data_IF_597968858327
#
_entry.id   IF_597968858327
#
_cell.length_a   1.000
_cell.length_b   1.000
_cell.length_c   1.000
_cell.angle_alpha   90.00
_cell.angle_beta   90.00
_cell.angle_gamma   90.00
#
_symmetry.space_group_name_H-M   'P 1'
#
loop_
_entity.id
_entity.type
_entity.pdbx_description
1 polymer ?
#
# COMPACT_ATOMS: atom_id res chain seq x y z
N UNK A 1 -9.49 -9.66 8.17
CA UNK A 1 -9.73 -7.68 8.08
C UNK A 1 -10.33 -7.43 9.31
N UNK A 2 -10.28 -6.47 9.73
CA UNK A 2 -10.84 -5.98 11.09
C UNK A 2 -11.19 -4.82 10.74
N UNK A 3 -12.52 -4.60 10.87
CA UNK A 3 -13.53 -3.54 10.99
C UNK A 3 -13.94 -2.75 12.02
N UNK A 4 -13.26 -1.44 12.40
CA UNK A 4 -13.85 -0.88 13.48
C UNK A 4 -15.08 -0.22 13.02
N UNK A 5 -15.90 0.36 14.04
CA UNK A 5 -17.07 1.60 13.74
C UNK A 5 -17.08 2.86 13.09
N UNK A 6 -15.91 2.94 13.04
CA UNK A 6 -16.21 4.02 12.38
C UNK A 6 -15.02 4.35 11.31
N UNK A 7 -14.61 2.95 10.50
CA UNK A 7 -13.59 2.51 9.61
C UNK A 7 -12.38 3.47 9.51
N UNK A 8 -11.34 3.36 10.71
CA UNK A 8 -10.74 4.54 11.28
C UNK A 8 -9.15 3.25 10.97
N UNK A 9 -9.59 2.42 10.77
CA UNK A 9 -8.40 0.79 10.50
C UNK A 9 -7.22 0.72 11.65
N UNK A 10 -7.06 1.48 12.71
CA UNK A 10 -6.22 1.83 13.53
C UNK A 10 -6.03 0.37 14.37
N UNK A 11 -7.16 -0.12 14.79
CA UNK A 11 -6.76 -2.03 15.33
C UNK A 11 -6.07 -2.46 14.34
N UNK A 12 -6.73 -2.97 13.32
CA UNK A 12 -6.05 -3.56 11.86
C UNK A 12 -4.67 -3.34 11.21
N UNK A 13 -4.15 -1.77 11.02
CA UNK A 13 -2.77 -1.41 10.75
C UNK A 13 -1.87 -1.63 12.20
N UNK A 14 -2.46 -1.54 13.16
CA UNK A 14 -1.75 -1.84 14.46
C UNK A 14 -0.88 -3.43 14.41
N UNK A 15 -2.37 -4.47 14.28
CA UNK A 15 -2.43 -6.15 14.09
C UNK A 15 -1.40 -6.61 12.85
N UNK A 16 -1.48 -5.31 11.77
CA UNK A 16 -0.49 -5.59 10.31
C UNK A 16 1.01 -5.68 11.40
N UNK A 17 1.28 -3.92 11.27
CA UNK A 17 2.17 -3.53 11.57
C UNK A 17 3.07 -4.47 12.69
N UNK A 18 2.70 -5.05 13.79
CA UNK A 18 3.06 -5.98 14.60
C UNK A 18 3.74 -7.43 13.70
N UNK A 19 2.79 -7.87 13.33
CA UNK A 19 3.30 -9.17 12.49
C UNK A 19 3.95 -8.99 11.54
N UNK A 20 4.43 -7.67 10.61
CA UNK A 20 5.25 -7.06 9.89
C UNK A 20 6.89 -7.15 11.10
N UNK A 21 6.71 -6.31 11.71
CA UNK A 21 7.72 -5.95 12.73
C UNK A 21 8.22 -7.56 13.24
N UNK A 22 7.75 -8.72 13.48
CA UNK A 22 7.95 -10.18 14.05
C UNK A 22 8.34 -10.60 12.78
N UNK A 23 8.38 -10.33 11.36
CA UNK A 23 8.83 -10.79 10.29
C UNK A 23 10.18 -10.27 9.92
N UNK A 24 10.65 -9.03 10.63
CA UNK A 24 11.99 -8.36 10.15
C UNK A 24 12.67 -8.69 11.24
N UNK A 25 12.66 -9.63 12.31
CA UNK A 25 13.79 -10.02 12.55
C UNK A 25 14.03 -11.41 11.62
N UNK A 26 13.46 -12.00 10.83
CA UNK A 26 14.30 -12.87 9.83
C UNK A 26 14.87 -12.11 8.86
N UNK A 27 14.52 -10.91 8.25
CA UNK A 27 15.12 -10.04 7.87
C UNK A 27 16.48 -9.27 8.28
N UNK A 28 16.48 -9.39 9.65
CA UNK A 28 17.60 -8.84 10.54
C UNK A 28 18.72 -9.74 10.30
N UNK A 29 18.17 -11.00 10.53
CA UNK A 29 19.26 -11.87 10.56
C UNK A 29 19.69 -12.12 9.52
N UNK A 30 19.34 -12.28 8.28
CA UNK A 30 19.61 -12.52 6.55
C UNK A 30 20.60 -11.02 6.79
N UNK A 31 20.36 -10.21 7.03
CA UNK A 31 21.33 -8.59 7.14
C UNK A 31 22.70 -8.77 7.88
N UNK A 32 22.98 -9.83 8.67
CA UNK A 32 23.63 -10.02 9.12
C UNK A 32 25.68 -9.82 9.15
N UNK A 33 26.11 -9.40 9.79
CA UNK A 33 27.73 -8.83 9.52
C UNK A 33 28.87 -9.64 8.74
N UNK A 34 28.76 -11.24 9.34
CA UNK A 34 29.76 -12.06 8.75
C UNK A 34 29.49 -12.71 7.09
N UNK A 35 28.64 -13.54 6.97
CA UNK A 35 27.97 -14.02 6.20
C UNK A 35 26.54 -13.15 5.48
N UNK A 36 26.33 -11.93 5.64
CA UNK A 36 25.23 -11.25 5.14
C UNK A 36 24.73 -11.72 3.63
N UNK A 37 23.65 -11.92 3.86
CA UNK A 37 22.83 -11.69 2.14
C UNK A 37 23.25 -10.70 1.35
N UNK A 38 23.31 -10.71 0.26
CA UNK A 38 24.22 -9.97 -0.64
C UNK A 38 22.43 -8.79 -0.42
N UNK A 39 21.86 -7.27 -0.91
CA UNK A 39 21.17 -6.17 -0.74
C UNK A 39 20.15 -6.80 -1.51
N UNK A 40 20.06 -7.50 -2.76
CA UNK A 40 19.24 -7.90 -3.99
C UNK A 40 18.46 -9.32 -3.22
N UNK A 41 19.34 -10.26 -3.01
CA UNK A 41 18.35 -11.07 -1.77
C UNK A 41 17.55 -10.61 -1.06
N UNK A 42 18.23 -9.77 0.16
CA UNK A 42 17.50 -8.51 1.34
C UNK A 42 15.64 -8.19 0.41
N UNK A 43 16.22 -7.44 -0.35
CA UNK A 43 15.36 -6.57 -1.40
C UNK A 43 13.95 -8.21 -1.59
N UNK A 44 14.62 -8.77 -2.21
CA UNK A 44 13.75 -9.94 -2.86
C UNK A 44 13.15 -10.64 -1.64
N UNK A 45 13.32 -10.83 -0.47
CA UNK A 45 13.12 -11.68 0.44
C UNK A 45 11.96 -10.75 0.78
N UNK A 46 12.35 -9.59 1.04
CA UNK A 46 11.11 -8.42 1.26
C UNK A 46 10.11 -8.12 1.22
N UNK A 47 10.09 -8.03 -0.64
CA UNK A 47 9.17 -8.44 -1.60
C UNK A 47 8.35 -9.56 -1.43
N UNK A 48 8.83 -10.63 -1.62
CA UNK A 48 7.88 -11.92 -1.26
C UNK A 48 7.81 -12.23 -0.21
N UNK A 49 7.94 -12.23 1.14
CA UNK A 49 8.05 -12.62 2.00
C UNK A 49 7.29 -11.36 3.13
N UNK A 50 7.16 -10.31 3.18
CA UNK A 50 7.15 -9.34 3.75
C UNK A 50 6.25 -8.40 3.22
N UNK A 51 6.28 -8.05 2.55
CA UNK A 51 5.42 -6.67 1.37
C UNK A 51 3.85 -7.46 1.62
N UNK A 52 3.92 -9.04 0.91
CA UNK A 52 2.60 -9.37 1.11
C UNK A 52 1.38 -9.19 1.88
N UNK A 53 2.29 -9.32 3.48
CA UNK A 53 1.48 -9.08 4.70
C UNK A 53 0.88 -7.67 4.42
N UNK A 54 1.33 -6.66 4.18
CA UNK A 54 1.36 -5.44 4.14
C UNK A 54 -0.04 -4.90 3.11
N UNK A 55 0.05 -6.15 2.01
CA UNK A 55 -0.55 -5.36 1.00
C UNK A 55 -1.96 -6.33 0.82
N UNK A 56 -2.03 -7.31 1.87
CA UNK A 56 -2.87 -8.44 1.13
C UNK A 56 -4.55 -7.04 1.71
N UNK A 57 -5.62 -7.28 0.72
CA UNK A 57 -6.39 -6.48 0.87
C UNK A 57 -6.05 -5.54 1.58
N UNK A 58 -5.42 -4.70 0.81
CA UNK A 58 -5.16 -3.15 1.34
C UNK A 58 -5.75 -2.35 0.67
N UNK A 59 -6.69 -2.44 -0.10
CA UNK A 59 -7.24 -1.43 -1.34
C UNK A 59 -8.60 -0.84 -0.01
N UNK A 60 -9.19 -1.01 1.24
CA UNK A 60 -10.15 -0.42 1.77
C UNK A 60 -9.51 1.08 2.74
N UNK A 61 -7.88 0.64 3.07
CA UNK A 61 -7.08 1.25 3.70
C UNK A 61 -6.89 3.00 3.10
N UNK A 62 -6.99 2.99 1.55
CA UNK A 62 -7.21 4.30 0.70
C UNK A 62 -8.34 5.00 1.98
N UNK A 63 -8.77 5.20 2.90
CA UNK A 63 -9.94 5.92 3.70
C UNK A 63 -9.23 5.89 4.67
N UNK A 64 -8.14 5.51 4.86
CA UNK A 64 -7.26 5.79 6.80
C UNK A 64 -6.50 6.98 6.41
N UNK A 65 -6.43 7.92 7.67
CA UNK A 65 -5.56 9.06 7.38
C UNK A 65 -4.40 8.80 7.68
N UNK A 66 -3.80 9.58 6.86
CA UNK A 66 -1.76 9.25 6.62
C UNK A 66 -1.72 9.20 8.13
N UNK A 67 -1.76 9.55 9.46
CA UNK A 67 -1.71 9.48 10.78
C UNK A 67 -1.80 8.18 11.41
N UNK A 68 -2.97 7.13 10.70
CA UNK A 68 -3.17 5.89 11.17
C UNK A 68 -2.43 4.81 10.41
N UNK A 69 -1.81 5.94 8.99
CA UNK A 69 -0.91 4.35 8.38
C UNK A 69 0.31 4.68 8.96
N UNK A 70 0.73 5.68 9.15
CA UNK A 70 2.20 5.89 9.88
C UNK A 70 2.98 4.52 10.76
N UNK A 71 2.40 3.90 11.53
CA UNK A 71 2.43 2.52 12.04
C UNK A 71 2.75 1.47 10.89
N UNK A 72 2.82 1.50 9.85
CA UNK A 72 3.18 0.78 8.45
C UNK A 72 3.96 1.02 7.30
N UNK A 73 3.97 2.73 7.29
CA UNK A 73 5.19 3.17 6.98
C UNK A 73 6.09 2.90 7.64
N UNK A 74 6.18 2.82 9.00
CA UNK A 74 7.85 2.90 9.63
C UNK A 74 8.18 1.54 9.57
N UNK A 75 7.20 0.45 9.72
CA UNK A 75 7.59 -1.09 9.53
C UNK A 75 8.07 -1.26 7.91
N UNK A 76 7.53 -0.56 7.16
CA UNK A 76 8.01 -0.42 5.63
C UNK A 76 9.83 -0.03 5.69
N UNK A 77 9.49 1.39 6.33
CA UNK A 77 11.35 2.14 6.14
C UNK A 77 12.16 1.27 7.08
N UNK A 78 11.98 0.88 8.11
CA UNK A 78 12.65 -0.07 8.85
C UNK A 78 13.41 -1.49 7.98
N UNK A 79 12.00 -2.13 7.23
CA UNK A 79 12.78 -3.35 6.06
C UNK A 79 13.33 -2.49 5.13
N UNK A 80 13.25 -1.02 4.52
CA UNK A 80 14.11 -0.54 3.53
C UNK A 80 15.77 -0.65 4.36
N UNK A 81 15.79 -0.21 5.76
CA UNK A 81 16.96 0.33 6.41
C UNK A 81 17.87 -0.81 6.16
N UNK A 82 17.37 -1.96 7.07
CA UNK A 82 17.65 -3.26 7.08
C UNK A 82 18.08 -3.20 5.48
N UNK A 83 17.96 -3.63 4.61
CA UNK A 83 18.28 -4.06 2.81
C UNK A 83 19.28 -2.65 2.59
N UNK A 84 19.18 -1.58 2.52
CA UNK A 84 20.11 -0.60 2.21
C UNK A 84 21.35 -0.22 3.46
N UNK A 85 21.49 -1.40 4.85
CA UNK A 85 22.04 -0.93 5.61
C UNK A 85 22.21 0.57 6.47
N UNK A 86 21.20 1.35 5.85
CA UNK A 86 21.05 2.62 6.20
C UNK A 86 20.83 2.65 7.55
N UNK A 87 21.19 3.98 8.52
CA UNK A 87 21.47 4.45 9.82
C UNK A 87 20.18 5.12 9.85
N UNK A 88 20.00 5.47 10.84
CA UNK A 88 18.46 5.97 11.21
C UNK A 88 18.36 7.69 10.52
N UNK A 89 19.24 8.31 10.21
CA UNK A 89 19.03 9.52 9.65
C UNK A 89 19.41 9.31 8.56
N UNK A 90 19.29 8.53 7.77
CA UNK A 90 18.93 8.06 6.18
C UNK A 90 17.99 8.95 5.93
N UNK A 91 18.36 9.58 4.46
CA UNK A 91 16.68 9.69 4.04
C UNK A 91 15.88 8.69 3.60
N UNK A 92 14.75 8.65 3.43
CA UNK A 92 13.24 7.69 3.08
C UNK A 92 13.57 7.66 1.64
N UNK A 93 13.80 8.98 1.16
CA UNK A 93 13.28 8.69 0.03
C UNK A 93 14.63 8.35 -1.42
N UNK A 94 15.90 8.49 -0.58
CA UNK A 94 17.23 7.60 -0.78
C UNK A 94 17.35 6.34 -0.93
N UNK A 95 16.56 5.58 0.63
CA UNK A 95 16.53 4.29 0.67
C UNK A 95 14.91 3.63 -0.66
N UNK A 96 14.36 4.68 -0.77
CA UNK A 96 13.00 4.01 -1.54
C UNK A 96 13.80 4.24 -3.04
N UNK A 97 14.35 4.82 -3.43
CA UNK A 97 15.10 4.90 -4.70
C UNK A 97 15.88 3.53 -5.04
N UNK A 98 16.78 3.59 -4.16
CA UNK A 98 17.83 2.45 -4.29
C UNK A 98 17.14 0.89 -4.19
N UNK A 99 16.26 1.03 -3.20
CA UNK A 99 15.52 -0.54 -3.32
C UNK A 99 14.52 -0.33 -4.37
N UNK A 100 13.91 0.64 -4.89
CA UNK A 100 13.25 0.68 -6.37
C UNK A 100 11.79 0.35 -5.67
N UNK A 101 11.39 0.56 -4.22
CA UNK A 101 10.05 0.86 -4.06
C UNK A 101 9.73 2.21 -3.58
N UNK A 102 8.50 2.30 -3.44
CA UNK A 102 7.36 3.31 -3.08
C UNK A 102 6.91 3.27 -2.11
N UNK A 103 6.46 4.35 -1.11
CA UNK A 103 5.53 4.20 0.25
C UNK A 103 4.52 3.51 0.07
N UNK A 104 4.09 3.26 1.62
CA UNK A 104 3.18 1.94 1.55
C UNK A 104 1.85 2.96 1.22
N UNK A 105 1.14 4.19 1.40
CA UNK A 105 0.72 4.68 1.24
C UNK A 105 0.01 4.96 -0.59
N UNK A 106 1.40 4.79 -1.44
CA UNK A 106 1.39 5.11 -2.44
C UNK A 106 1.47 3.59 -3.56
N UNK A 107 1.41 2.60 -2.87
CA UNK A 107 0.97 1.39 -2.90
C UNK A 107 -0.52 0.73 -2.65
N UNK A 108 -1.01 1.53 -1.36
CA UNK A 108 -2.58 1.35 -1.06
C UNK A 108 -3.39 1.89 -2.37
N UNK A 109 -3.08 3.45 -2.76
CA UNK A 109 -3.88 4.31 -3.78
C UNK A 109 -3.70 3.36 -5.11
N UNK A 110 -2.43 2.53 -5.42
CA UNK A 110 -2.28 1.93 -6.62
C UNK A 110 -3.40 0.70 -6.76
N UNK A 111 -3.27 -0.13 -5.35
CA UNK A 111 -3.89 -1.63 -5.32
C UNK A 111 -5.58 -1.10 -5.32
N UNK A 112 -6.17 0.33 -4.73
CA UNK A 112 -7.31 0.60 -4.94
C UNK A 112 -8.35 1.39 -6.12
N UNK A 113 -6.89 1.66 -7.06
CA UNK A 113 -6.84 2.42 -8.01
C UNK A 113 -7.11 0.85 -9.16
N UNK A 114 -6.76 0.22 -8.95
CA UNK A 114 -6.72 -1.16 -9.91
C UNK A 114 -7.94 -2.10 -9.52
N UNK A 115 -8.27 -1.98 -8.46
CA UNK A 115 -9.36 -2.86 -7.71
C UNK A 115 -10.36 -1.80 -8.53
N UNK A 116 -11.02 -0.75 -8.02
CA UNK A 116 -11.94 0.20 -8.60
C UNK A 116 -12.31 -0.14 -10.22
N UNK A 117 -11.16 0.14 -11.10
CA UNK A 117 -10.46 -0.30 -12.42
C UNK A 117 -11.47 -1.88 -12.93
N UNK A 118 -10.69 -2.51 -12.26
CA UNK A 118 -11.28 -4.12 -12.28
C UNK A 118 -13.00 -4.03 -11.86
N UNK A 119 -13.58 -3.41 -11.26
CA UNK A 119 -15.02 -3.61 -10.69
C UNK A 119 -15.77 -2.58 -11.51
N UNK A 120 -15.47 -1.96 -12.02
CA UNK A 120 -15.85 -0.89 -13.48
C UNK A 120 -15.90 -1.58 -14.51
N UNK A 121 -15.39 -2.82 -15.05
CA UNK A 121 -15.01 -3.73 -15.95
C UNK A 121 -15.95 -5.24 -16.05
N UNK A 122 -16.48 -5.57 -15.22
CA UNK A 122 -17.01 -6.57 -14.72
C UNK A 122 -17.98 -6.84 -16.12
N UNK A 123 -18.04 -7.43 -16.59
CA UNK A 123 -18.73 -7.30 -17.82
C UNK A 123 -20.57 -7.80 -17.62
N UNK A 124 -20.69 -8.62 -16.30
CA UNK A 124 -22.25 -9.11 -16.01
C UNK A 124 -22.71 -7.86 -14.99
N UNK A 125 -21.92 -7.21 -14.39
CA UNK A 125 -22.27 -6.24 -13.23
C UNK A 125 -23.50 -5.03 -13.40
N UNK A 126 -23.88 -5.07 -12.49
CA UNK A 126 -25.51 -4.02 -12.93
C UNK A 126 -25.21 -2.96 -11.79
N UNK A 127 -24.42 -3.32 -10.73
CA UNK A 127 -24.36 -2.46 -9.69
C UNK A 127 -23.27 -0.84 -9.55
N UNK A 128 -22.15 -1.47 -9.90
CA UNK A 128 -20.53 -1.21 -10.64
C UNK A 128 -21.04 -0.03 -11.45
N UNK A 129 -21.72 -0.81 -12.86
CA UNK A 129 -21.88 0.04 -13.61
C UNK A 129 -22.83 1.14 -14.04
N UNK A 130 -23.88 1.08 -12.73
CA UNK A 130 -25.16 2.30 -12.13
C UNK A 130 -24.11 2.65 -11.20
N UNK A 131 -23.27 2.32 -10.29
CA UNK A 131 -22.90 3.06 -9.27
C UNK A 131 -22.68 5.01 -9.40
N UNK A 132 -23.33 5.46 -8.81
CA UNK A 132 -23.48 6.88 -8.54
C UNK A 132 -23.18 7.24 -7.04
N UNK A 133 -22.01 8.23 -6.97
CA UNK A 133 -21.85 8.77 -5.73
C UNK A 133 -23.01 9.91 -4.95
N UNK A 134 -24.23 8.80 -4.25
CA UNK A 134 -24.81 9.32 -3.33
C UNK A 134 -24.48 10.24 -2.07
N UNK A 135 -25.48 11.63 -1.78
CA UNK A 135 -25.43 12.29 -0.86
C UNK A 135 -24.75 11.28 0.36
N UNK A 136 -23.91 12.13 1.43
CA UNK A 136 -24.33 10.97 2.30
C UNK A 136 -24.62 11.47 4.14
N UNK A 137 -25.14 10.94 4.64
CA UNK A 137 -25.50 12.08 5.95
C UNK A 137 -24.14 12.24 7.33
N UNK A 138 -23.09 11.45 6.77
CA UNK A 138 -21.76 11.45 7.32
C UNK A 138 -20.70 12.29 6.22
N UNK A 139 -21.09 13.67 6.07
CA UNK A 139 -19.63 13.80 5.10
C UNK A 139 -18.31 13.79 5.20
N UNK A 140 -17.58 13.19 7.20
CA UNK A 140 -16.71 13.23 7.30
C UNK A 140 -15.80 11.80 7.09
N UNK A 141 -16.90 11.02 6.88
CA UNK A 141 -15.94 10.06 6.21
C UNK A 141 -16.31 9.90 4.83
N UNK A 142 -15.08 8.93 4.16
CA UNK A 142 -15.94 8.81 2.84
C UNK A 142 -15.15 7.05 2.74
N UNK A 143 -15.82 6.76 1.61
CA UNK A 143 -16.26 5.30 1.04
C UNK A 143 -14.56 4.87 0.20
N UNK A 144 -14.50 4.09 -0.10
CA UNK A 144 -13.14 3.35 -0.91
C UNK A 144 -13.45 3.29 -2.32
N UNK A 145 -14.61 4.07 -3.28
CA UNK A 145 -15.21 4.12 -4.19
C UNK A 145 -15.18 5.81 -4.49
N UNK A 146 -15.53 6.08 -3.28
CA UNK A 146 -15.75 7.95 -3.21
C UNK A 146 -13.76 8.52 -3.54
N UNK A 147 -12.88 7.44 -2.83
CA UNK A 147 -11.68 7.93 -2.85
C UNK A 147 -10.39 7.15 -3.75
N UNK A 148 -11.46 6.30 -4.60
CA UNK A 148 -10.85 5.70 -5.49
C UNK A 148 -11.12 7.02 -6.91
N UNK A 149 -12.23 7.67 -6.88
CA UNK A 149 -12.68 8.58 -7.82
C UNK A 149 -12.18 9.68 -7.54
N UNK A 150 -11.35 10.50 -6.63
CA UNK A 150 -11.39 11.15 -5.92
C UNK A 150 -10.08 11.32 -6.91
N UNK A 151 -8.95 9.74 -6.26
CA UNK A 151 -7.77 9.69 -7.07
C UNK A 151 -7.77 9.88 -8.30
N UNK A 152 -8.55 9.25 -8.79
CA UNK A 152 -8.37 9.48 -10.77
C UNK A 152 -8.71 10.63 -10.97
N UNK A 153 -9.50 11.58 -10.67
CA UNK A 153 -9.50 12.77 -10.54
C UNK A 153 -8.56 13.79 -10.72
N UNK A 154 -7.52 13.47 -9.25
CA UNK A 154 -6.53 13.98 -8.93
C UNK A 154 -5.69 13.94 -9.77
N UNK A 155 -5.09 12.36 -10.65
CA UNK A 155 -3.80 11.51 -11.39
C UNK A 155 -4.59 11.88 -12.74
N UNK A 156 -5.72 12.36 -13.31
CA UNK A 156 -6.38 12.84 -14.24
C UNK A 156 -6.22 11.16 -15.67
N UNK A 157 -6.73 10.39 -14.68
CA UNK A 157 -6.05 9.11 -15.88
C UNK A 157 -7.96 9.38 -16.66
N UNK A 158 -7.58 9.19 -17.64
CA UNK A 158 -8.57 8.91 -18.61
C UNK A 158 -9.12 7.48 -18.57
N UNK A 159 -10.65 7.53 -18.84
CA UNK A 159 -11.11 6.33 -18.95
C UNK A 159 -11.04 5.44 -20.14
N UNK A 160 -10.63 5.67 -21.24
CA UNK A 160 -10.44 4.88 -22.37
C UNK A 160 -9.18 4.63 -22.08
N UNK A 161 -8.60 3.15 -22.25
CA UNK A 161 -6.91 3.05 -22.53
C UNK A 161 -6.21 3.44 -23.63
N UNK A 162 -5.43 3.80 -23.41
CA UNK A 162 -4.52 5.05 -24.51
C UNK A 162 -4.12 3.44 -25.51
N UNK A 163 -4.20 3.53 -26.33
CA UNK A 163 -3.71 2.45 -27.52
C UNK A 163 -2.26 2.49 -27.15
N UNK A 164 -2.06 0.99 -26.97
CA UNK A 164 -0.25 1.03 -27.11
C UNK A 164 0.13 1.24 -28.61
N UNK A 165 1.20 2.15 -28.45
CA UNK A 165 1.98 2.42 -29.09
C UNK A 165 2.48 1.31 -29.43
N UNK A 166 2.72 1.10 -31.25
CA UNK A 166 3.20 -0.03 -31.52
C UNK A 166 4.62 -0.28 -31.26
N UNK A 167 5.33 -1.40 -30.84
CA UNK A 167 7.18 -1.20 -30.27
C UNK A 167 7.78 -0.93 -31.62
#
# INVERSE_FOLDING_TARGET
MTFDTKLTWKTHIAKIAERVSNRLNVLKHLAGSVWGCARSGLNTTYKMFIQPIMLYCCEPLITATEVNLKPLEKAHNQALRLITGGIKSTPIDAMLLVTGSTTIGSLIKEKALILYEKLLRIPMDKFFSTYENRPRHLKTQSGLIQKAIELKKALQIDDKPKSLSPP
#
